data_IF_738092500308
#
_entry.id   IF_738092500308
#
_cell.length_a   1.000
_cell.length_b   1.000
_cell.length_c   1.000
_cell.angle_alpha   90.00
_cell.angle_beta   90.00
_cell.angle_gamma   90.00
#
_symmetry.space_group_name_H-M   'P 1'
#
loop_
_entity.id
_entity.type
_entity.pdbx_description
1 polymer ?
#
# COMPACT_ATOMS: atom_id res chain seq x y z
N UNK A 1 6.30 14.72 17.78
CA UNK A 1 5.24 13.71 18.32
C UNK A 1 4.19 13.68 17.28
N UNK A 2 4.09 12.13 16.63
CA UNK A 2 3.53 11.42 15.93
C UNK A 2 1.61 11.10 16.13
N UNK A 3 0.87 11.55 15.24
CA UNK A 3 -0.53 11.95 15.42
C UNK A 3 -1.26 10.90 15.51
N UNK A 4 -1.37 9.87 15.11
CA UNK A 4 -2.26 8.87 14.89
C UNK A 4 -2.77 7.84 15.22
N UNK A 5 -3.91 7.99 16.45
CA UNK A 5 -4.58 7.42 16.95
C UNK A 5 -5.25 5.88 16.56
N UNK A 6 -5.22 5.74 15.16
CA UNK A 6 -6.21 4.50 14.72
C UNK A 6 -5.03 4.23 13.30
N UNK A 7 -5.38 3.56 13.14
CA UNK A 7 -4.60 2.62 11.50
C UNK A 7 -5.49 3.37 10.49
N UNK A 8 -6.71 3.66 10.65
CA UNK A 8 -7.66 4.58 9.77
C UNK A 8 -6.96 6.09 9.88
N UNK A 9 -6.81 6.57 10.79
CA UNK A 9 -6.45 7.78 10.85
C UNK A 9 -4.96 8.36 10.55
N UNK A 10 -3.60 6.77 10.02
CA UNK A 10 -2.95 7.43 9.60
C UNK A 10 -3.18 7.13 7.77
N UNK A 11 -3.90 6.18 7.48
CA UNK A 11 -4.44 5.98 6.12
C UNK A 11 -5.25 7.01 5.93
N UNK A 12 -5.78 7.83 6.62
CA UNK A 12 -6.62 9.01 5.83
C UNK A 12 -5.37 9.83 5.39
N UNK A 13 -4.75 9.87 6.28
CA UNK A 13 -3.42 10.81 6.15
C UNK A 13 -2.64 10.38 5.26
N UNK A 14 -2.19 9.40 5.06
CA UNK A 14 -1.62 8.53 3.17
C UNK A 14 -2.51 9.24 2.23
N UNK A 15 -3.60 9.73 2.16
CA UNK A 15 -4.15 9.34 0.88
C UNK A 15 -4.05 10.80 0.91
N UNK A 16 -4.41 11.84 1.72
CA UNK A 16 -4.47 13.08 2.11
C UNK A 16 -3.15 13.62 1.28
N UNK A 17 -2.29 13.21 2.23
CA UNK A 17 -0.95 13.33 1.61
C UNK A 17 -0.13 13.06 0.28
N UNK A 18 -0.71 12.06 -0.11
CA UNK A 18 -0.54 11.47 -1.68
C UNK A 18 -1.56 12.78 -2.64
N UNK A 19 -2.50 12.81 -2.74
CA UNK A 19 -3.62 13.64 -3.35
C UNK A 19 -2.70 15.08 -3.27
N UNK A 20 -1.96 15.72 -2.02
CA UNK A 20 -1.58 16.84 -1.88
C UNK A 20 0.23 16.97 -2.54
N UNK A 21 0.68 15.89 -3.19
CA UNK A 21 2.03 15.58 -2.38
C UNK A 21 2.87 16.22 -1.95
N UNK A 22 1.90 16.24 -0.61
CA UNK A 22 3.36 16.76 0.56
C UNK A 22 4.08 15.49 1.57
N UNK A 23 5.26 15.79 0.56
CA UNK A 23 6.13 14.99 1.08
C UNK A 23 6.14 14.90 2.63
N UNK A 24 6.74 15.96 3.33
CA UNK A 24 6.59 16.18 4.88
C UNK A 24 5.38 15.34 5.61
N UNK A 25 4.62 15.40 5.35
CA UNK A 25 3.04 14.92 5.62
C UNK A 25 2.97 13.15 5.22
N UNK A 26 3.52 12.74 3.96
CA UNK A 26 3.90 11.50 3.44
C UNK A 26 4.74 10.76 4.60
N UNK A 27 6.16 11.74 4.92
CA UNK A 27 7.09 10.68 5.57
C UNK A 27 6.64 10.59 7.21
N UNK A 28 5.52 11.40 7.82
CA UNK A 28 4.95 11.54 9.02
C UNK A 28 4.20 9.94 9.19
N UNK A 29 3.71 9.57 8.12
CA UNK A 29 2.97 8.54 8.55
C UNK A 29 3.58 7.03 8.42
N UNK A 30 5.26 6.71 8.29
CA UNK A 30 5.97 5.69 7.59
C UNK A 30 6.82 5.81 8.73
N UNK A 31 6.66 4.76 9.49
CA UNK A 31 7.66 4.17 10.58
C UNK A 31 9.32 4.42 10.29
N UNK A 32 9.89 5.13 10.90
CA UNK A 32 10.83 5.86 11.25
C UNK A 32 12.24 5.38 11.36
N UNK A 33 12.61 3.97 10.83
CA UNK A 33 12.97 2.55 10.85
C UNK A 33 13.85 1.90 9.90
N UNK A 34 14.77 1.11 9.56
CA UNK A 34 14.79 0.49 8.15
C UNK A 34 14.10 -0.82 8.24
N UNK A 35 13.10 -0.99 8.53
CA UNK A 35 11.98 -2.54 8.42
C UNK A 35 11.40 -1.99 7.65
N UNK A 36 10.94 -0.50 6.90
CA UNK A 36 10.07 -0.10 6.05
C UNK A 36 10.44 -0.43 4.74
N UNK A 37 9.13 -0.55 4.07
CA UNK A 37 8.82 -1.14 2.99
C UNK A 37 8.39 -0.48 1.75
N UNK A 38 8.67 0.01 0.91
CA UNK A 38 7.57 0.58 -0.27
C UNK A 38 7.54 -0.39 -1.56
N UNK A 39 6.39 -0.57 -2.19
CA UNK A 39 6.26 -0.76 -3.56
C UNK A 39 5.17 -0.32 -4.15
N UNK A 40 5.58 0.86 -5.31
CA UNK A 40 4.34 1.06 -6.73
C UNK A 40 4.22 0.16 -7.71
N UNK A 41 3.37 0.71 -8.03
CA UNK A 41 2.70 -0.16 -9.29
C UNK A 41 3.42 -0.10 -10.11
N UNK A 42 4.10 -1.31 -10.52
CA UNK A 42 5.60 -2.11 -11.48
C UNK A 42 6.69 -1.13 -11.32
N UNK A 43 6.96 -1.04 -9.97
CA UNK A 43 8.04 -0.56 -9.73
C UNK A 43 9.11 -1.43 -8.99
N UNK A 44 10.49 -1.23 -8.69
CA UNK A 44 11.10 -2.38 -7.76
C UNK A 44 10.37 -2.22 -6.43
N UNK A 45 11.43 -3.26 -5.58
CA UNK A 45 10.99 -3.03 -3.55
C UNK A 45 11.53 -2.08 -3.15
N UNK A 46 11.35 -0.82 -2.68
CA UNK A 46 12.13 0.37 -1.99
C UNK A 46 12.21 -0.30 -0.17
N UNK A 47 13.46 -0.56 0.17
CA UNK A 47 13.91 -1.02 1.84
C UNK A 47 14.33 0.20 2.31
N UNK A 48 13.91 0.48 3.80
CA UNK A 48 14.30 1.44 4.70
C UNK A 48 13.77 2.89 4.52
N UNK A 49 14.03 3.43 5.01
CA UNK A 49 13.54 4.64 5.27
C UNK A 49 13.56 6.07 4.06
N UNK A 50 15.22 6.02 3.73
CA UNK A 50 15.75 6.28 2.68
C UNK A 50 14.96 6.32 1.28
N UNK A 51 14.91 4.83 0.98
CA UNK A 51 14.54 4.49 -0.29
C UNK A 51 13.10 4.89 -0.82
N UNK A 52 12.13 4.93 0.90
CA UNK A 52 10.76 5.17 0.95
C UNK A 52 10.93 6.50 0.23
N UNK A 53 11.49 7.78 0.76
CA UNK A 53 11.48 8.93 1.00
C UNK A 53 12.00 8.85 -0.38
N UNK A 54 12.85 8.63 -1.35
CA UNK A 54 13.40 9.31 -2.65
C UNK A 54 12.59 9.03 -3.28
N UNK A 55 11.65 7.58 -3.50
CA UNK A 55 10.59 7.39 -4.32
C UNK A 55 9.35 8.20 -4.15
N UNK A 56 8.69 8.20 -2.79
CA UNK A 56 7.86 9.63 -2.86
C UNK A 56 8.31 10.86 -3.11
N UNK A 57 9.55 11.42 -3.33
CA UNK A 57 10.30 12.74 -3.60
C UNK A 57 10.26 12.82 -5.31
N UNK A 58 10.51 11.51 -5.55
CA UNK A 58 10.56 11.47 -7.33
C UNK A 58 9.17 11.42 -7.93
N UNK A 59 8.30 10.98 -7.04
CA UNK A 59 6.80 10.95 -7.06
C UNK A 59 5.95 12.09 -7.16
N UNK A 60 6.61 13.21 -6.18
CA UNK A 60 5.86 14.17 -5.64
C UNK A 60 6.59 15.28 -6.71
N UNK A 61 7.74 15.35 -7.59
CA UNK A 61 8.23 16.16 -8.16
C UNK A 61 7.37 16.77 -9.17
N UNK A 62 6.95 16.35 -9.86
CA UNK A 62 5.68 17.03 -11.05
C UNK A 62 4.81 16.03 -10.71
N UNK A 63 3.73 16.44 -9.73
CA UNK A 63 3.12 15.43 -9.64
C UNK A 63 1.33 15.70 -10.53
N UNK A 64 0.98 14.93 -10.97
CA UNK A 64 -0.07 15.25 -11.61
C UNK A 64 -1.46 15.18 -10.37
N UNK A 65 -2.57 16.08 -10.90
CA UNK A 65 -3.59 15.90 -9.77
C UNK A 65 -4.23 14.46 -9.76
N UNK A 66 -3.79 13.64 -8.59
CA UNK A 66 -4.50 12.89 -8.48
C UNK A 66 -5.60 12.57 -7.68
N UNK A 67 -6.47 11.66 -7.89
CA UNK A 67 -7.69 11.62 -6.42
C UNK A 67 -7.89 9.97 -6.36
N UNK A 68 -8.04 9.40 -4.97
CA UNK A 68 -8.05 8.12 -4.95
C UNK A 68 -9.58 8.33 -4.48
N UNK A 69 -10.60 7.27 -4.77
CA UNK A 69 -11.59 6.79 -4.21
C UNK A 69 -11.31 5.08 -3.96
N UNK A 70 -11.41 4.97 -1.89
CA UNK A 70 -11.26 3.64 -1.79
C UNK A 70 -12.28 2.77 -1.93
N UNK A 71 -12.40 1.58 -2.45
CA UNK A 71 -13.44 0.81 -2.56
C UNK A 71 -13.20 -0.77 -1.85
N UNK A 72 -14.15 -1.74 -1.63
CA UNK A 72 -13.96 -2.98 -1.01
C UNK A 72 -12.62 -3.22 0.12
N UNK A 73 -12.59 -1.87 1.26
CA UNK A 73 -11.83 -1.77 1.67
C UNK A 73 -11.81 -2.95 3.03
N UNK A 74 -10.95 -3.74 2.78
CA UNK A 74 -10.58 -5.03 4.17
C UNK A 74 -10.04 -4.63 5.40
N UNK A 75 -10.13 -5.11 6.65
CA UNK A 75 -9.30 -5.03 7.27
C UNK A 75 -9.01 -6.17 8.18
N UNK A 76 -7.85 -6.39 9.07
CA UNK A 76 -7.18 -7.49 9.50
C UNK A 76 -6.32 -7.19 10.60
N UNK A 77 -6.83 -7.21 11.22
CA UNK A 77 -6.12 -6.06 12.81
C UNK A 77 -5.99 -7.22 14.16
N UNK A 78 -5.10 -6.82 15.18
CA UNK A 78 -4.80 -7.28 16.25
C UNK A 78 -4.41 -6.19 16.91
N UNK A 79 -4.44 -6.14 18.55
CA UNK A 79 -3.92 -4.77 19.42
C UNK A 79 -2.94 -3.90 18.69
N UNK A 80 -1.64 -4.04 17.97
CA UNK A 80 -0.77 -3.53 18.02
C UNK A 80 -0.37 -4.07 15.95
N UNK A 81 -0.91 -4.21 15.31
CA UNK A 81 -0.90 -4.48 13.45
C UNK A 81 -2.44 -3.87 13.25
N UNK A 82 -2.30 -3.80 11.69
CA UNK A 82 -3.28 -3.66 11.03
C UNK A 82 -3.05 -3.72 9.84
N UNK A 83 -3.76 -4.83 9.14
CA UNK A 83 -3.86 -4.77 7.33
C UNK A 83 -4.77 -4.66 6.80
N UNK A 84 -4.68 -3.39 6.24
CA UNK A 84 -5.83 -2.55 5.55
C UNK A 84 -5.42 -3.68 3.95
N UNK A 85 -6.67 -3.90 3.31
CA UNK A 85 -6.23 -4.25 2.28
C UNK A 85 -7.52 -3.54 1.02
N UNK A 86 -7.27 -2.84 0.22
CA UNK A 86 -8.26 -1.75 -0.17
C UNK A 86 -7.85 -1.87 -2.42
N UNK A 87 -9.31 -1.53 -2.70
CA UNK A 87 -9.30 -0.99 -3.93
C UNK A 87 -9.03 0.18 -4.22
N UNK A 88 -8.33 0.90 -5.07
CA UNK A 88 -7.83 2.39 -4.91
C UNK A 88 -8.59 2.66 -6.55
N UNK A 89 -9.43 3.01 -6.73
CA UNK A 89 -9.67 3.96 -8.06
C UNK A 89 -9.16 5.10 -7.90
N UNK A 90 -8.25 5.38 -9.25
CA UNK A 90 -7.11 6.45 -9.44
C UNK A 90 -7.88 7.01 -10.14
N UNK A 91 -8.24 8.17 -9.84
CA UNK A 91 -8.22 9.88 -11.41
C UNK A 91 -7.05 10.65 -11.55
N UNK A 92 -6.49 11.20 -12.38
CA UNK A 92 -5.68 11.93 -12.97
C UNK A 92 -6.49 13.23 -13.62
N UNK A 93 -6.52 14.16 -12.82
CA UNK A 93 -6.91 15.49 -13.51
C UNK A 93 -8.04 15.36 -14.09
N UNK A 94 -9.41 14.64 -13.21
CA UNK A 94 -10.67 14.03 -13.29
C UNK A 94 -10.94 12.97 -14.47
N UNK A 95 -9.77 12.32 -14.44
CA UNK A 95 -10.25 10.90 -15.23
C UNK A 95 -9.28 9.90 -14.45
N UNK A 96 -10.84 8.82 -14.86
CA UNK A 96 -10.20 7.53 -14.60
C UNK A 96 -9.09 7.03 -15.53
N UNK A 97 -8.23 6.56 -14.56
CA UNK A 97 -6.88 5.92 -15.23
C UNK A 97 -7.04 4.39 -15.10
N UNK A 98 -6.97 3.85 -13.79
CA UNK A 98 -6.99 2.19 -13.19
C UNK A 98 -7.26 2.00 -12.09
N UNK A 99 -7.55 0.77 -11.59
CA UNK A 99 -7.81 -0.21 -10.46
C UNK A 99 -6.25 -0.39 -9.68
N UNK A 100 -5.97 0.19 -8.61
CA UNK A 100 -5.45 -0.56 -8.08
C UNK A 100 -5.52 -1.49 -6.91
N UNK A 101 -4.75 -2.49 -6.88
CA UNK A 101 -5.03 -2.86 -5.70
C UNK A 101 -4.33 -2.42 -4.28
N UNK A 102 -4.41 -2.31 -2.98
CA UNK A 102 -2.96 -1.68 -2.25
C UNK A 102 -3.40 -2.89 -0.66
N UNK A 103 -2.23 -3.13 -0.55
CA UNK A 103 -1.95 -3.48 0.88
C UNK A 103 -1.20 -2.72 1.66
N UNK A 104 -2.00 -1.95 2.70
CA UNK A 104 -0.94 -1.39 3.95
C UNK A 104 -1.45 -1.80 4.52
N UNK A 105 0.08 -1.98 5.54
CA UNK A 105 0.24 -2.33 7.08
C UNK A 105 0.82 -1.37 7.98
N UNK A 106 -0.11 -1.41 9.16
CA UNK A 106 0.44 -0.53 10.02
C UNK A 106 0.44 -0.82 11.41
N UNK A 107 1.65 -0.35 12.03
CA UNK A 107 1.70 -0.85 13.74
C UNK A 107 1.67 -0.09 14.48
N UNK A 108 1.45 -0.14 15.96
CA UNK A 108 1.44 0.63 16.42
C UNK A 108 2.47 0.51 17.68
N UNK A 109 3.46 1.90 18.53
CA UNK A 109 4.16 1.86 19.18
C UNK A 109 3.91 2.00 20.71
N UNK A 110 4.76 1.67 20.97
CA UNK A 110 4.24 2.00 22.86
C UNK A 110 3.95 3.02 23.11
N UNK A 111 3.80 4.44 22.31
CA UNK A 111 2.92 5.91 22.49
C UNK A 111 1.98 5.54 21.83
N UNK A 112 1.39 4.73 21.76
CA UNK A 112 0.18 3.76 20.98
C UNK A 112 -0.39 5.38 19.68
N UNK A 113 1.05 5.49 19.04
CA UNK A 113 0.88 5.94 17.49
C UNK A 113 1.15 5.34 16.84
N UNK A 114 0.42 5.23 15.51
CA UNK A 114 -0.08 4.11 14.53
C UNK A 114 0.69 4.80 13.49
N UNK A 115 1.78 3.71 12.74
CA UNK A 115 2.81 4.33 11.43
C UNK A 115 2.12 3.07 10.44
N UNK A 116 2.77 3.29 9.15
CA UNK A 116 2.76 2.78 8.32
C UNK A 116 3.87 1.73 8.31
N UNK A 117 4.63 0.80 8.04
CA UNK A 117 5.63 0.15 8.42
C UNK A 117 5.51 -1.06 6.65
N UNK A 118 4.41 -0.97 5.87
CA UNK A 118 4.63 -1.65 4.43
C UNK A 118 3.42 -1.13 3.43
N UNK A 119 3.73 -0.86 2.41
CA UNK A 119 2.97 -0.82 1.49
C UNK A 119 3.13 -1.47 -0.04
N UNK A 120 2.15 -1.99 -0.44
CA UNK A 120 2.60 -3.02 -1.78
C UNK A 120 1.15 -2.43 -2.63
N UNK A 121 1.18 -1.68 -3.77
CA UNK A 121 0.10 -1.45 -4.89
C UNK A 121 0.78 -1.97 -6.29
N UNK A 122 -0.36 -2.64 -6.35
CA UNK A 122 -0.27 -2.60 -7.98
C UNK A 122 -1.59 -2.74 -8.44
N UNK A 123 -1.27 -2.66 -10.12
CA UNK A 123 -2.72 -2.59 -11.08
C UNK A 123 -3.34 -3.70 -10.62
N UNK A 124 -5.04 -3.60 -10.60
CA UNK A 124 -5.53 -4.71 -10.58
C UNK A 124 -5.71 -5.29 -12.42
N UNK A 125 -5.37 -6.45 -12.78
CA UNK A 125 -5.18 -7.16 -13.75
C UNK A 125 -7.31 -6.90 -14.29
N UNK A 126 -7.07 -6.37 -15.33
CA UNK A 126 -8.36 -6.53 -16.47
C UNK A 126 -9.55 -7.52 -16.17
N UNK A 127 -8.35 -8.47 -17.03
CA UNK A 127 -8.53 -10.06 -17.00
C UNK A 127 -8.65 -11.22 -16.04
N UNK A 128 -9.45 -10.76 -14.70
CA UNK A 128 -9.34 -11.92 -14.03
C UNK A 128 -10.79 -12.74 -14.36
N UNK A 129 -10.36 -13.84 -15.34
CA UNK A 129 -11.09 -15.09 -15.78
C UNK A 129 -10.70 -16.04 -14.55
N UNK A 130 -11.41 -16.51 -13.49
CA UNK A 130 -10.96 -18.19 -12.50
C UNK A 130 -10.91 -18.75 -13.73
N UNK A 131 -9.86 -19.37 -13.80
CA UNK A 131 -9.37 -20.11 -14.35
C UNK A 131 -9.65 -21.52 -13.11
N UNK A 132 -10.69 -22.08 -13.20
CA UNK A 132 -11.98 -22.34 -12.44
C UNK A 132 -11.48 -24.50 -12.28
N UNK A 133 -9.96 -24.64 -13.53
CA UNK A 133 -9.05 -25.42 -13.40
C UNK A 133 -8.37 -26.04 -12.59
N UNK A 134 -7.69 -24.77 -12.30
CA UNK A 134 -6.95 -24.74 -11.60
C UNK A 134 -6.26 -25.31 -9.79
N UNK A 135 -7.67 -25.72 -9.27
CA UNK A 135 -8.75 -25.95 -8.16
C UNK A 135 -8.91 -27.53 -8.25
N UNK A 136 -9.08 -27.92 -9.24
CA UNK A 136 -9.44 -29.17 -9.55
C UNK A 136 -8.14 -30.62 -8.43
N UNK A 137 -8.65 -31.01 -7.23
CA UNK A 137 -7.90 -31.93 -6.95
C UNK A 137 -7.69 -32.99 -7.83
N UNK A 138 -6.68 -32.59 -8.26
CA UNK A 138 -6.19 -34.10 -9.15
C UNK A 138 -4.68 -34.35 -7.80
N UNK A 139 -4.59 -35.04 -6.98
CA UNK A 139 -4.22 -36.07 -5.78
C UNK A 139 -2.73 -35.87 -6.46
N UNK A 140 -1.77 -34.75 -5.58
CA UNK A 140 -0.07 -34.92 -5.87
C UNK A 140 0.55 -33.04 -5.56
N UNK A 141 0.11 -32.57 -4.30
CA UNK A 141 1.22 -31.30 -4.31
C UNK A 141 2.42 -31.70 -4.40
N UNK A 142 3.65 -30.91 -5.74
CA UNK A 142 4.67 -31.08 -5.53
C UNK A 142 5.39 -31.14 -3.99
N UNK A 143 6.28 -31.02 -3.29
CA UNK A 143 6.96 -30.54 -2.40
C UNK A 143 7.44 -29.34 -3.27
N UNK A 144 7.51 -28.56 -3.02
CA UNK A 144 8.52 -26.78 -3.47
C UNK A 144 7.88 -26.37 -3.83
N UNK A 145 7.65 -24.92 -3.02
CA UNK A 145 7.10 -23.95 -3.50
C UNK A 145 7.72 -23.36 -4.87
N UNK A 146 6.81 -23.44 -5.59
CA UNK A 146 7.04 -22.28 -7.04
C UNK A 146 7.87 -20.81 -6.44
N UNK A 147 9.37 -20.97 -7.03
CA UNK A 147 10.05 -19.84 -7.01
C UNK A 147 10.07 -19.33 -8.38
N UNK A 148 9.12 -18.39 -9.15
CA UNK A 148 9.14 -17.48 -10.01
C UNK A 148 10.41 -17.05 -10.03
N UNK A 149 11.09 -17.36 -10.78
CA UNK A 149 12.62 -16.10 -11.23
C UNK A 149 12.19 -14.82 -11.86
#
# INVERSE_FOLDING_TARGET
MNKYSTAQDAESAFYEAFEQADLEGMMLIWAKDDRVVCIHPGAPRMEGLSEVRESWEALFRDPPMLKFSLLDVRITRTKDLAIHQVREEVEIDGQYISMMVSTNVYERDSDKCWYMTSRHSSAEPDDYEVDDGLYEDEDGMPDEAVVFH
#
